data_IF_872886817840
#
_entry.id   IF_872886817840
#
_cell.length_a   1.000
_cell.length_b   1.000
_cell.length_c   1.000
_cell.angle_alpha   90.00
_cell.angle_beta   90.00
_cell.angle_gamma   90.00
#
_symmetry.space_group_name_H-M   'P 1'
#
loop_
_entity.id
_entity.type
_entity.pdbx_description
1 polymer ?
#
# COMPACT_ATOMS: atom_id res chain seq x y z
N UNK A 1 -20.77 33.09 -0.30
CA UNK A 1 -19.04 32.56 -0.64
C UNK A 1 -19.37 31.32 -1.26
N UNK A 2 -18.67 30.83 -2.37
CA UNK A 2 -19.08 29.59 -2.68
C UNK A 2 -17.36 28.63 -2.39
N UNK A 3 -18.31 27.47 -1.19
CA UNK A 3 -16.99 27.22 -0.41
C UNK A 3 -16.15 26.13 -1.70
N UNK A 4 -14.90 26.43 -1.92
CA UNK A 4 -13.87 25.52 -3.16
C UNK A 4 -13.99 24.18 -2.33
N UNK A 5 -13.94 23.13 -3.36
CA UNK A 5 -13.96 21.95 -2.94
C UNK A 5 -12.31 21.62 -3.33
N UNK A 6 -11.39 21.20 -2.54
CA UNK A 6 -10.09 21.32 -2.73
C UNK A 6 -10.18 19.89 -2.63
N UNK A 7 -9.09 19.20 -3.69
CA UNK A 7 -8.51 18.08 -4.47
C UNK A 7 -7.29 17.76 -4.03
N UNK A 8 -7.12 16.17 -3.24
CA UNK A 8 -5.82 15.71 -2.71
C UNK A 8 -5.53 14.52 -3.77
N UNK A 9 -4.77 14.21 -4.48
CA UNK A 9 -4.65 13.41 -5.51
C UNK A 9 -3.47 12.26 -4.76
N UNK A 10 -3.51 10.88 -4.56
CA UNK A 10 -3.04 10.00 -4.24
C UNK A 10 -2.73 9.33 -5.36
N UNK A 11 -1.16 8.98 -5.53
CA UNK A 11 -0.43 7.71 -6.52
C UNK A 11 -0.25 6.80 -4.97
N UNK A 12 -0.57 5.72 -5.16
CA UNK A 12 0.21 4.43 -4.50
C UNK A 12 0.62 3.84 -5.70
N UNK A 13 2.07 3.20 -5.34
CA UNK A 13 2.93 2.26 -5.84
C UNK A 13 3.52 1.56 -5.09
N UNK A 14 2.77 0.10 -5.70
CA UNK A 14 3.21 -1.48 -4.61
C UNK A 14 5.03 -1.50 -5.08
N UNK A 15 6.03 -1.75 -4.28
CA UNK A 15 7.19 -2.53 -4.21
C UNK A 15 7.33 -3.29 -5.76
N UNK A 16 8.32 -3.06 -6.11
CA UNK A 16 8.51 -4.40 -7.18
C UNK A 16 9.19 -5.47 -6.82
N UNK A 17 9.26 -6.66 -7.57
CA UNK A 17 10.14 -8.01 -7.58
C UNK A 17 10.83 -7.54 -5.84
N UNK A 18 11.47 -8.58 -5.06
CA UNK A 18 12.26 -8.87 -3.90
C UNK A 18 13.14 -10.13 -4.65
N UNK A 19 14.42 -9.57 -3.89
CA UNK A 19 15.41 -10.55 -4.06
C UNK A 19 15.15 -12.32 -3.19
N UNK A 20 14.06 -12.14 -2.45
CA UNK A 20 14.28 -13.15 -1.63
C UNK A 20 12.95 -14.47 -2.56
N UNK A 21 12.56 -13.89 -3.81
CA UNK A 21 11.45 -14.27 -4.05
C UNK A 21 9.77 -14.63 -3.50
N UNK A 22 9.29 -15.87 -3.86
CA UNK A 22 8.28 -15.85 -3.53
C UNK A 22 7.59 -16.53 -1.90
N UNK A 23 7.92 -15.40 -1.23
CA UNK A 23 7.28 -16.20 0.45
C UNK A 23 6.23 -15.47 0.91
N UNK A 24 5.96 -15.71 1.97
CA UNK A 24 4.60 -14.91 2.91
C UNK A 24 5.70 -13.86 3.84
N UNK A 25 5.84 -12.40 3.12
CA UNK A 25 6.70 -11.58 3.42
C UNK A 25 6.65 -10.44 4.59
N UNK A 26 5.38 -9.87 4.71
CA UNK A 26 4.58 -9.43 5.94
C UNK A 26 5.52 -8.47 5.82
N UNK A 27 6.48 -8.11 6.64
CA UNK A 27 7.38 -7.32 7.68
C UNK A 27 8.29 -7.35 7.41
N UNK A 28 8.81 -8.83 6.79
CA UNK A 28 10.44 -9.30 6.78
C UNK A 28 10.96 -8.40 6.27
N UNK A 29 11.46 -8.04 6.06
CA UNK A 29 12.59 -6.40 5.65
C UNK A 29 13.26 -6.55 4.28
N UNK A 30 13.28 -7.34 3.32
CA UNK A 30 13.41 -7.68 2.26
C UNK A 30 14.26 -6.84 1.38
N UNK A 31 15.50 -6.88 0.47
CA UNK A 31 15.86 -6.19 -0.39
C UNK A 31 14.74 -6.20 -1.94
N UNK A 32 14.30 -5.15 -2.69
CA UNK A 32 14.37 -5.25 -3.98
C UNK A 32 15.33 -6.36 -4.64
N UNK A 33 14.87 -7.38 -5.71
CA UNK A 33 15.25 -7.48 -6.79
C UNK A 33 15.85 -6.12 -7.64
N UNK A 34 16.88 -6.52 -8.29
CA UNK A 34 17.41 -5.61 -9.83
C UNK A 34 15.92 -5.60 -10.99
N UNK A 35 15.31 -6.48 -10.93
CA UNK A 35 14.16 -6.54 -11.78
C UNK A 35 13.40 -6.05 -10.97
N UNK A 36 13.08 -5.79 -9.39
CA UNK A 36 12.17 -5.13 -8.90
C UNK A 36 11.95 -3.62 -9.14
N UNK A 37 13.42 -3.03 -9.10
CA UNK A 37 13.75 -1.78 -9.16
C UNK A 37 13.11 -1.05 -10.37
N UNK A 38 13.59 -1.85 -11.49
CA UNK A 38 13.37 -1.53 -13.07
C UNK A 38 11.87 -1.50 -13.21
N UNK A 39 11.10 -2.33 -12.67
CA UNK A 39 9.58 -2.34 -12.47
C UNK A 39 8.61 -1.16 -12.22
N UNK A 40 9.49 -0.89 -11.19
CA UNK A 40 9.12 0.49 -10.32
C UNK A 40 9.79 2.00 -10.72
N UNK A 41 10.49 2.14 -11.64
CA UNK A 41 11.10 2.79 -12.64
C UNK A 41 10.23 2.79 -13.79
N UNK A 42 9.77 2.14 -14.01
CA UNK A 42 8.55 2.06 -15.60
C UNK A 42 7.50 2.10 -15.24
N UNK A 43 7.42 1.95 -13.89
CA UNK A 43 5.36 2.14 -13.74
C UNK A 43 5.40 3.69 -13.62
N UNK A 44 6.76 4.92 -13.38
CA UNK A 44 6.95 6.17 -13.12
C UNK A 44 7.51 6.60 -14.29
N UNK A 45 7.91 6.04 -15.11
CA UNK A 45 8.67 6.73 -16.42
C UNK A 45 7.59 7.88 -17.07
N UNK A 46 6.82 7.27 -17.77
CA UNK A 46 5.69 8.67 -18.02
C UNK A 46 5.22 8.89 -17.06
N UNK A 47 5.34 9.61 -16.00
CA UNK A 47 4.75 9.98 -15.10
C UNK A 47 4.65 11.42 -15.36
N UNK A 48 3.58 12.34 -15.62
CA UNK A 48 3.75 13.67 -16.02
C UNK A 48 3.13 14.32 -14.55
N UNK A 49 3.05 13.29 -13.45
CA UNK A 49 2.31 14.12 -12.36
C UNK A 49 3.27 14.88 -11.54
N UNK A 50 2.90 15.72 -11.11
CA UNK A 50 3.91 17.04 -9.87
C UNK A 50 3.61 16.82 -8.49
N UNK A 51 4.64 15.53 -8.17
CA UNK A 51 4.31 15.42 -6.91
C UNK A 51 4.90 16.20 -5.82
N UNK A 52 4.29 16.84 -4.72
CA UNK A 52 5.02 17.70 -3.59
C UNK A 52 5.94 16.94 -2.78
N UNK A 53 5.58 15.85 -2.69
CA UNK A 53 6.30 14.73 -1.26
C UNK A 53 6.00 13.10 -1.96
N UNK A 54 6.77 12.69 -0.95
CA UNK A 54 7.17 11.78 -1.65
C UNK A 54 6.89 10.35 -0.03
N UNK A 55 5.56 9.74 0.02
CA UNK A 55 5.36 8.99 1.62
C UNK A 55 5.85 7.49 1.56
N UNK A 56 6.54 7.12 1.95
CA UNK A 56 7.15 5.81 2.07
C UNK A 56 7.06 5.08 2.94
N UNK A 57 6.81 3.56 3.10
CA UNK A 57 6.46 2.70 3.98
C UNK A 57 7.88 2.82 4.76
N UNK A 58 8.36 2.20 5.90
CA UNK A 58 10.05 2.13 6.56
C UNK A 58 10.86 0.84 5.87
N UNK A 59 9.81 -0.25 5.18
CA UNK A 59 10.36 -1.19 4.78
C UNK A 59 11.52 -1.19 3.37
N UNK A 60 12.72 -1.90 3.54
CA UNK A 60 13.70 -1.66 2.68
C UNK A 60 13.07 -1.36 1.02
N UNK A 61 12.55 -2.24 0.80
CA UNK A 61 11.61 -2.46 -0.72
C UNK A 61 11.14 -1.52 -1.24
N UNK A 62 9.89 -0.51 0.08
CA UNK A 62 9.94 0.66 -0.78
C UNK A 62 10.83 1.88 -0.02
N UNK A 63 11.22 1.93 0.85
CA UNK A 63 12.11 2.76 1.13
C UNK A 63 13.55 3.35 0.36
N UNK A 64 13.95 2.41 0.14
CA UNK A 64 15.30 2.42 -0.87
C UNK A 64 14.53 3.21 -2.50
N UNK A 65 13.92 2.51 -3.03
CA UNK A 65 12.76 3.54 -4.04
C UNK A 65 13.18 4.94 -3.78
N UNK A 66 12.06 4.88 -2.80
CA UNK A 66 11.69 6.40 -2.14
C UNK A 66 12.79 7.56 -2.43
N UNK A 67 14.11 7.07 -1.36
CA UNK A 67 15.08 7.77 -1.53
C UNK A 67 15.36 8.21 -2.09
N UNK A 68 15.83 7.10 -3.47
CA UNK A 68 16.43 7.59 -4.29
C UNK A 68 15.37 8.43 -5.53
N UNK A 69 14.26 8.51 -5.43
CA UNK A 69 13.49 8.97 -6.45
C UNK A 69 13.27 10.44 -5.48
N UNK A 70 13.07 10.69 -4.16
CA UNK A 70 13.10 11.89 -3.94
C UNK A 70 14.09 12.69 -4.17
N UNK A 71 16.11 12.21 -4.11
CA UNK A 71 16.71 12.75 -4.37
C UNK A 71 17.02 13.82 -5.94
N UNK A 72 16.54 12.14 -6.54
CA UNK A 72 16.38 12.64 -8.44
C UNK A 72 15.48 13.88 -8.44
N UNK A 73 14.68 14.03 -7.86
CA UNK A 73 13.49 14.87 -8.11
C UNK A 73 13.43 16.03 -7.11
N UNK A 74 14.33 16.21 -6.33
CA UNK A 74 14.51 17.39 -4.99
C UNK A 74 13.18 17.25 -4.37
N UNK A 75 12.18 16.03 -3.94
CA UNK A 75 11.04 16.09 -3.39
C UNK A 75 11.47 16.00 -1.90
N UNK A 76 10.37 16.28 -1.11
CA UNK A 76 10.73 15.94 0.59
C UNK A 76 9.88 14.55 0.60
N UNK A 77 10.83 13.48 1.34
CA UNK A 77 10.73 12.59 2.17
C UNK A 77 10.00 12.46 3.28
N UNK A 78 8.86 11.62 3.26
CA UNK A 78 8.27 11.25 4.56
C UNK A 78 8.14 9.77 5.09
N UNK A 79 8.35 9.17 5.94
CA UNK A 79 8.42 7.72 6.08
C UNK A 79 7.69 7.61 7.20
N UNK A 80 6.32 6.55 6.74
CA UNK A 80 4.99 6.48 7.38
C UNK A 80 4.69 4.97 7.65
N UNK A 81 5.12 5.08 9.72
CA UNK A 81 5.17 2.98 9.62
C UNK A 81 3.88 2.81 9.61
N UNK A 82 2.93 3.12 9.74
CA UNK A 82 1.35 2.36 9.64
C UNK A 82 1.17 2.12 8.44
N UNK A 83 2.07 2.44 7.26
CA UNK A 83 2.14 1.91 5.90
C UNK A 83 3.09 1.03 5.57
N UNK A 84 3.03 0.10 6.59
CA UNK A 84 4.01 -1.13 6.43
C UNK A 84 2.93 -2.20 5.93
N UNK A 85 3.84 -3.26 5.23
CA UNK A 85 2.92 -4.48 4.94
C UNK A 85 1.96 -5.03 6.42
N UNK A 86 0.66 -5.92 6.07
CA UNK A 86 0.72 -6.71 7.55
C UNK A 86 1.59 -7.76 7.63
N UNK A 87 1.12 -7.76 9.11
CA UNK A 87 2.23 -8.98 9.46
C UNK A 87 1.61 -10.23 9.36
N UNK A 88 2.71 -11.08 8.57
CA UNK A 88 1.92 -12.55 8.79
C UNK A 88 2.59 -13.18 10.05
N UNK A 89 3.24 -13.35 11.20
CA UNK A 89 3.47 -13.24 11.85
C UNK A 89 4.51 -14.58 11.73
N UNK A 90 4.20 -16.05 12.42
CA UNK A 90 5.29 -17.07 12.01
C UNK A 90 5.18 -17.57 11.31
N UNK A 91 4.25 -17.13 9.87
CA UNK A 91 4.86 -17.43 8.44
C UNK A 91 5.40 -16.11 7.60
N UNK A 92 6.18 -15.32 8.00
CA UNK A 92 6.85 -14.71 7.74
C UNK A 92 8.42 -15.39 7.23
N UNK A 93 8.71 -15.07 5.85
CA UNK A 93 9.94 -15.64 5.50
C UNK A 93 10.04 -17.26 5.12
N UNK A 94 8.53 -17.85 4.87
CA UNK A 94 8.08 -19.32 4.35
C UNK A 94 7.96 -18.95 3.02
N UNK A 95 7.74 -20.26 2.05
CA UNK A 95 7.16 -20.25 0.91
C UNK A 95 5.50 -20.85 1.65
N UNK A 96 5.11 -21.31 0.94
CA UNK A 96 3.67 -21.71 0.96
C UNK A 96 3.70 -22.84 0.78
N UNK A 97 4.29 -24.11 0.69
CA UNK A 97 4.45 -25.56 0.89
C UNK A 97 4.90 -25.70 2.19
N UNK A 98 5.79 -24.78 2.55
CA UNK A 98 6.51 -25.32 4.25
C UNK A 98 5.18 -24.84 5.39
N UNK A 99 4.35 -23.88 4.53
CA UNK A 99 3.22 -23.57 5.60
C UNK A 99 2.48 -24.66 5.62
N UNK A 100 1.65 -24.98 4.43
CA UNK A 100 1.48 -26.41 4.41
C UNK A 100 1.95 -27.71 4.80
N UNK A 101 2.80 -27.61 5.12
CA UNK A 101 2.94 -28.67 5.23
C UNK A 101 3.34 -29.10 6.97
N UNK A 102 3.02 -28.07 7.55
CA UNK A 102 3.08 -27.58 9.18
C UNK A 102 1.45 -27.19 9.51
N UNK A 103 1.43 -26.39 8.86
CA UNK A 103 -0.39 -25.20 9.19
C UNK A 103 -0.86 -25.62 7.96
N UNK A 104 -1.42 -26.77 7.35
CA UNK A 104 -1.88 -26.52 5.74
C UNK A 104 -3.40 -26.11 6.72
N UNK A 105 -4.25 -26.65 7.33
CA UNK A 105 -5.79 -26.38 7.66
C UNK A 105 -5.76 -24.86 8.08
N UNK A 106 -4.86 -24.57 8.89
CA UNK A 106 -4.75 -22.90 9.08
C UNK A 106 -4.53 -21.87 7.82
N UNK A 107 -3.66 -22.68 7.08
CA UNK A 107 -3.64 -21.58 6.08
C UNK A 107 -4.61 -21.73 4.50
N UNK A 108 -5.54 -22.50 4.62
CA UNK A 108 -6.55 -22.85 4.33
C UNK A 108 -7.64 -22.01 4.76
N UNK A 109 -7.80 -22.05 5.81
CA UNK A 109 -8.95 -21.14 6.74
C UNK A 109 -8.46 -19.70 6.61
N UNK A 110 -7.69 -19.78 6.58
CA UNK A 110 -6.73 -18.29 6.32
C UNK A 110 -7.26 -17.65 4.86
N UNK A 111 -7.03 -18.61 3.67
CA UNK A 111 -7.22 -18.09 2.49
C UNK A 111 -8.83 -18.51 1.93
N UNK A 112 -9.69 -18.88 3.20
CA UNK A 112 -11.42 -19.02 2.68
C UNK A 112 -11.62 -17.64 3.75
N UNK A 113 -11.43 -17.31 4.61
CA UNK A 113 -11.72 -16.15 5.63
C UNK A 113 -10.15 -15.34 6.31
N UNK A 114 -10.11 -14.29 5.76
CA UNK A 114 -8.96 -13.56 6.63
C UNK A 114 -9.16 -12.84 7.08
N UNK A 115 -10.76 -12.15 7.22
CA UNK A 115 -11.46 -11.44 8.32
C UNK A 115 -11.23 -12.03 10.08
N UNK A 116 -11.88 -13.19 9.91
CA UNK A 116 -11.86 -14.38 10.96
C UNK A 116 -10.25 -15.05 11.63
N UNK A 117 -9.71 -15.64 10.34
CA UNK A 117 -8.10 -16.31 10.66
C UNK A 117 -7.05 -15.22 10.54
N UNK A 118 -6.00 -15.23 11.68
CA UNK A 118 -5.24 -14.58 11.70
C UNK A 118 -4.18 -15.69 11.56
N UNK A 119 -3.12 -15.35 10.90
CA UNK A 119 -2.06 -16.17 11.05
C UNK A 119 -1.34 -16.27 12.42
N UNK A 120 -0.81 -16.97 12.71
CA UNK A 120 -0.31 -16.90 14.25
C UNK A 120 1.13 -15.98 14.68
N UNK A 121 0.81 -15.34 15.58
CA UNK A 121 1.06 -14.43 16.02
C UNK A 121 1.41 -13.28 14.61
N UNK A 122 0.47 -13.16 13.89
CA UNK A 122 0.14 -12.09 12.89
C UNK A 122 -0.31 -10.85 13.17
N UNK A 123 -0.73 -10.16 11.83
CA UNK A 123 -1.68 -8.77 12.32
C UNK A 123 -3.20 -9.59 12.13
N UNK A 124 -4.34 -9.04 12.85
CA UNK A 124 -5.84 -9.17 12.32
C UNK A 124 -5.87 -8.00 11.45
N UNK A 125 -6.54 -8.75 9.97
CA UNK A 125 -7.06 -8.13 9.22
C UNK A 125 -7.79 -6.60 9.31
N UNK A 126 -8.36 -6.60 10.73
CA UNK A 126 -9.16 -5.46 11.22
C UNK A 126 -8.17 -4.38 11.37
N UNK A 127 -7.11 -4.72 12.07
CA UNK A 127 -6.35 -3.69 12.77
C UNK A 127 -5.50 -3.45 11.94
N UNK A 128 -5.33 -3.91 10.86
CA UNK A 128 -4.68 -3.51 9.88
C UNK A 128 -4.92 -2.54 8.97
N UNK A 129 -6.26 -2.91 8.75
CA UNK A 129 -6.79 -1.52 8.02
C UNK A 129 -7.29 -0.42 8.90
N UNK A 130 -7.33 -0.96 10.19
CA UNK A 130 -7.75 0.64 10.93
C UNK A 130 -6.73 1.47 10.84
N UNK A 131 -5.29 0.87 11.51
CA UNK A 131 -3.93 1.69 11.20
C UNK A 131 -3.76 2.40 10.14
N UNK A 132 -3.74 1.66 8.90
CA UNK A 132 -3.29 2.44 7.30
C UNK A 132 -4.30 3.74 7.14
N UNK A 133 -5.61 3.40 7.45
CA UNK A 133 -6.67 4.78 7.30
C UNK A 133 -6.77 5.48 8.07
N UNK A 134 -6.02 4.92 9.58
CA UNK A 134 -5.48 6.29 10.35
C UNK A 134 -4.40 6.85 9.86
N UNK A 135 -3.75 6.57 9.38
CA UNK A 135 -2.26 6.52 8.81
C UNK A 135 -2.77 7.98 7.27
N UNK A 136 -3.70 7.28 6.51
CA UNK A 136 -4.36 7.88 5.99
C UNK A 136 -4.70 9.42 5.91
N UNK A 137 -5.77 9.49 7.22
CA UNK A 137 -6.40 10.58 7.54
C UNK A 137 -5.84 11.35 8.13
N UNK A 138 -4.54 11.28 8.64
CA UNK A 138 -3.65 11.75 9.20
C UNK A 138 -2.67 12.67 8.01
N UNK A 139 -2.44 12.05 7.43
CA UNK A 139 -1.51 12.54 5.54
C UNK A 139 -3.06 13.55 4.97
N UNK A 140 -4.16 13.47 5.26
CA UNK A 140 -4.82 14.28 4.18
C UNK A 140 -5.35 15.26 4.60
N UNK A 141 -5.23 15.18 6.43
CA UNK A 141 -5.23 16.51 7.46
C UNK A 141 -3.61 17.18 7.28
N UNK A 142 -2.37 16.82 7.54
CA UNK A 142 -1.53 17.32 7.04
C UNK A 142 -1.14 17.94 5.26
N UNK A 143 -1.67 17.52 4.32
CA UNK A 143 -1.24 17.37 2.82
C UNK A 143 -2.26 17.93 2.07
N UNK A 144 -3.58 18.35 2.36
CA UNK A 144 -4.76 18.55 2.33
C UNK A 144 -4.39 19.66 1.00
N UNK A 145 -4.83 19.36 -0.36
CA UNK A 145 -5.34 19.48 -1.81
C UNK A 145 -3.36 19.55 -2.42
N UNK A 146 -2.55 18.59 -1.87
CA UNK A 146 -1.93 18.09 -2.61
C UNK A 146 -1.52 17.06 -3.21
N UNK A 147 -0.42 16.87 -4.06
CA UNK A 147 -0.62 15.23 -5.11
C UNK A 147 0.76 15.34 -4.46
N UNK A 148 0.51 13.63 -4.11
CA UNK A 148 1.20 12.71 -2.93
C UNK A 148 1.42 11.60 -4.04
N UNK A 149 2.63 11.50 -3.96
CA UNK A 149 3.22 9.47 -4.30
C UNK A 149 3.51 9.03 -2.87
N UNK A 150 2.66 7.66 -2.55
CA UNK A 150 2.37 6.69 -1.37
C UNK A 150 3.24 5.60 -2.00
N UNK A 151 4.75 5.00 -1.40
CA UNK A 151 5.11 3.74 -1.71
C UNK A 151 4.90 2.94 -0.67
N UNK A 152 4.24 1.95 -1.12
CA UNK A 152 3.61 0.95 -0.42
C UNK A 152 4.12 -0.54 -0.41
N UNK A 153 2.62 -1.56 -0.33
CA UNK A 153 2.61 -2.70 -0.45
C UNK A 153 1.09 -3.02 -0.98
N UNK A 154 1.43 -4.15 -1.35
CA UNK A 154 0.00 -5.18 -1.98
C UNK A 154 -1.10 -4.51 -1.15
N UNK A 155 -1.39 -5.35 0.31
CA UNK A 155 -2.25 -5.31 1.48
C UNK A 155 -2.64 -3.95 1.62
N UNK A 156 -2.12 -2.67 1.73
CA UNK A 156 -2.31 -1.55 1.95
C UNK A 156 -2.99 -0.95 1.15
N UNK A 157 -2.42 -1.03 -0.53
CA UNK A 157 -3.17 -0.56 -1.80
C UNK A 157 -4.63 -0.83 -1.29
N UNK A 158 -4.82 -2.50 -1.44
CA UNK A 158 -6.11 -3.56 -1.46
C UNK A 158 -6.86 -2.80 -0.26
N UNK A 159 -6.57 -2.45 0.94
CA UNK A 159 -7.30 -1.73 2.15
C UNK A 159 -7.65 -0.36 1.64
N UNK A 160 -7.00 0.20 0.85
CA UNK A 160 -7.38 1.77 0.56
C UNK A 160 -7.87 1.95 -0.43
N UNK A 161 -8.08 0.77 -1.48
CA UNK A 161 -8.66 0.84 -2.45
C UNK A 161 -10.59 0.17 -1.62
N UNK A 162 -10.08 -0.71 -1.08
CA UNK A 162 -11.69 -1.38 -0.49
C UNK A 162 -12.31 0.17 0.27
N UNK A 163 -11.21 1.12 0.95
CA UNK A 163 -12.26 1.72 1.48
C UNK A 163 -12.48 3.17 0.80
N UNK A 164 -12.35 4.09 -0.36
CA UNK A 164 -12.38 4.35 -0.96
C UNK A 164 -14.14 4.15 -2.26
N UNK A 165 -14.08 3.00 -1.86
CA UNK A 165 -14.77 1.85 -2.50
C UNK A 165 -16.29 1.20 -1.88
N UNK A 166 -16.10 1.53 -0.32
CA UNK A 166 -16.88 1.30 0.99
C UNK A 166 -16.82 -0.27 0.77
N UNK A 167 -16.33 -1.20 -0.01
CA UNK A 167 -16.49 -2.43 -0.24
C UNK A 167 -16.04 -3.03 1.60
N UNK A 168 -16.95 -4.20 1.57
CA UNK A 168 -16.61 -4.78 3.05
C UNK A 168 -15.35 -5.60 3.04
N UNK A 169 -14.60 -5.54 4.09
CA UNK A 169 -13.06 -5.51 4.30
C UNK A 169 -12.52 -7.32 3.79
N UNK A 170 -13.27 -8.25 3.65
CA UNK A 170 -13.32 -9.28 3.22
C UNK A 170 -13.01 -9.31 1.63
N UNK A 171 -13.93 -8.69 1.10
CA UNK A 171 -13.68 -8.41 -0.43
C UNK A 171 -12.39 -7.66 -0.93
N UNK A 172 -11.57 -6.93 0.10
CA UNK A 172 -10.29 -6.10 -0.32
C UNK A 172 -9.12 -7.69 -1.26
N UNK A 173 -9.80 -8.82 -1.22
CA UNK A 173 -8.55 -9.82 -1.51
C UNK A 173 -8.90 -10.21 -3.11
N UNK A 174 -9.55 -9.79 -3.60
CA UNK A 174 -9.91 -9.72 -4.68
C UNK A 174 -9.94 -8.78 -5.74
N UNK A 175 -8.89 -7.68 -5.12
CA UNK A 175 -8.62 -6.41 -5.80
C UNK A 175 -6.77 -7.56 -6.48
N UNK A 176 -6.65 -7.72 -7.48
CA UNK A 176 -5.13 -8.07 -8.10
C UNK A 176 -4.15 -6.36 -7.88
N UNK A 177 -3.37 -6.68 -7.48
CA UNK A 177 -2.48 -5.57 -7.26
C UNK A 177 -0.79 -6.34 -7.46
N UNK A 178 -0.03 -6.19 -9.00
CA UNK A 178 0.63 -6.98 -9.24
C UNK A 178 1.99 -5.55 -8.34
N UNK A 179 3.39 -6.68 -8.48
CA UNK A 179 4.17 -5.84 -8.51
C UNK A 179 4.51 -4.85 -9.05
N UNK A 180 4.63 -3.19 -8.56
CA UNK A 180 4.83 -2.10 -9.42
C UNK A 180 3.65 -1.60 -9.79
N UNK A 181 2.42 -1.89 -9.27
CA UNK A 181 1.05 -1.30 -9.77
C UNK A 181 1.30 -0.09 -9.20
N UNK A 182 0.07 0.80 -10.61
CA UNK A 182 -0.14 2.16 -9.91
C UNK A 182 -1.71 2.18 -9.68
N UNK A 183 -1.97 2.84 -8.78
CA UNK A 183 -3.16 2.86 -8.46
C UNK A 183 -3.44 4.37 -7.98
N UNK A 184 -4.33 5.38 -8.24
CA UNK A 184 -4.45 6.66 -7.67
C UNK A 184 -5.98 6.96 -7.14
N UNK A 185 -5.83 7.09 -5.83
CA UNK A 185 -7.47 8.04 -5.43
C UNK A 185 -7.19 9.87 -5.57
N UNK A 186 -8.53 9.96 -5.67
CA UNK A 186 -8.55 11.60 -5.65
C UNK A 186 -9.65 11.72 -4.34
N UNK A 187 -8.97 12.40 -3.47
CA UNK A 187 -10.07 12.88 -2.24
C UNK A 187 -10.60 14.29 -2.17
N UNK A 188 -11.74 14.23 -2.45
CA UNK A 188 -12.52 15.93 -2.74
C UNK A 188 -12.98 15.92 -0.82
N UNK A 189 -12.53 17.57 -0.67
CA UNK A 189 -12.62 18.14 0.37
C UNK A 189 -13.91 19.09 0.51
N UNK A 190 -14.53 18.82 1.22
CA UNK A 190 -16.16 19.80 1.62
C UNK A 190 -16.04 20.29 2.80
N UNK A 191 -16.21 21.86 2.97
CA UNK A 191 -16.12 22.03 4.79
C UNK A 191 -17.56 21.56 4.93
N UNK A 192 -18.49 21.18 4.18
CA UNK A 192 -19.82 21.18 4.64
C UNK A 192 -20.26 19.33 4.45
N UNK A 193 -19.65 18.68 3.90
CA UNK A 193 -19.57 17.15 4.01
C UNK A 193 -18.14 16.64 4.27
N UNK A 194 -18.80 14.89 3.99
CA UNK A 194 -17.22 14.69 4.78
C UNK A 194 -16.60 14.10 3.34
N UNK A 195 -15.41 14.00 3.83
CA UNK A 195 -14.56 13.53 2.31
C UNK A 195 -14.94 12.56 1.86
N UNK A 196 -14.99 12.63 0.54
CA UNK A 196 -15.04 11.63 -0.37
C UNK A 196 -14.52 11.37 -1.30
N UNK A 197 -13.89 9.82 -1.42
CA UNK A 197 -12.61 9.35 -2.14
C UNK A 197 -13.28 8.98 -3.65
N UNK A 198 -12.65 8.59 -4.36
CA UNK A 198 -12.58 8.26 -5.87
C UNK A 198 -11.63 7.75 -6.70
N UNK A 199 -11.44 6.45 -6.77
CA UNK A 199 -10.66 5.74 -7.75
C UNK A 199 -10.57 6.14 -9.35
N UNK A 200 -9.29 6.36 -9.45
CA UNK A 200 -9.57 7.44 -10.96
C UNK A 200 -8.84 6.35 -11.98
N UNK A 201 -7.59 5.31 -11.11
CA UNK A 201 -7.22 4.27 -11.95
C UNK A 201 -6.48 2.98 -11.19
N UNK A 202 -6.51 1.98 -11.79
CA UNK A 202 -5.59 1.06 -11.01
C UNK A 202 -5.20 -0.11 -12.17
N UNK A 203 -3.75 0.02 -12.10
CA UNK A 203 -3.22 -1.03 -13.66
C UNK A 203 -1.57 -1.49 -13.28
N UNK A 204 -1.06 -1.89 -13.96
CA UNK A 204 -0.11 -2.56 -13.65
C UNK A 204 1.11 -1.76 -14.21
N UNK A 205 2.17 -1.68 -13.99
CA UNK A 205 3.24 -0.94 -15.17
C UNK A 205 3.35 -1.29 -16.65
#
# INVERSE_FOLDING_TARGET
MSSRVSVTTLDLLRHGACADGDIFRGRTDSLLSQVGLQQMRQAIENNTSEWKAIISSPLKRCLQFSQQLADQQKLPLAIEADFQEISFGDWEGLVTEEIEADSGKQLEAYWLDRENNTPPNGEALVDFHQRTFSALQQLLKQRRGAHQLIVTHGGVIRSLIAHALQMPLKAMQHIDVPYACRTQIKVFHSPDHPDWMQLMHHRPY
#
